data_IF_069147548168
#
_entry.id   IF_069147548168
#
_cell.length_a   1.000
_cell.length_b   1.000
_cell.length_c   1.000
_cell.angle_alpha   90.00
_cell.angle_beta   90.00
_cell.angle_gamma   90.00
#
_symmetry.space_group_name_H-M   'P 1'
#
loop_
_entity.id
_entity.type
_entity.pdbx_description
1 polymer ?
#
# COMPACT_ATOMS: atom_id res chain seq x y z
N UNK A 1 56.18 33.34 -24.20
CA UNK A 1 55.29 32.96 -22.72
C UNK A 1 54.16 32.55 -23.13
N UNK A 2 53.49 31.20 -23.05
CA UNK A 2 52.16 30.81 -23.33
C UNK A 2 51.64 30.80 -21.87
N UNK A 3 50.25 31.84 -22.00
CA UNK A 3 49.16 31.68 -20.87
C UNK A 3 48.53 30.65 -21.02
N UNK A 4 48.47 29.86 -19.99
CA UNK A 4 47.93 28.74 -19.70
C UNK A 4 46.39 29.34 -18.63
N UNK A 5 44.81 29.42 -19.80
CA UNK A 5 44.15 29.86 -19.24
C UNK A 5 43.58 28.37 -18.63
N UNK A 6 42.93 28.81 -17.13
CA UNK A 6 42.93 27.94 -16.23
C UNK A 6 41.23 27.91 -16.32
N UNK A 7 41.38 26.66 -16.83
CA UNK A 7 39.53 26.08 -16.44
C UNK A 7 38.62 25.94 -15.48
N UNK A 8 38.05 26.59 -14.70
CA UNK A 8 37.23 26.61 -14.13
C UNK A 8 36.44 25.00 -13.89
N UNK A 9 36.69 24.55 -13.76
CA UNK A 9 35.43 23.46 -13.49
C UNK A 9 34.55 23.39 -12.60
N UNK A 10 33.37 24.41 -12.59
CA UNK A 10 32.51 24.26 -11.56
C UNK A 10 31.43 23.56 -11.48
N UNK A 11 31.92 22.38 -10.87
CA UNK A 11 31.69 20.97 -10.34
C UNK A 11 29.94 21.66 -9.90
N UNK A 12 29.01 20.95 -10.46
CA UNK A 12 27.38 21.01 -9.96
C UNK A 12 27.58 20.05 -8.96
N UNK A 13 26.84 20.55 -8.08
CA UNK A 13 26.14 19.72 -6.62
C UNK A 13 24.97 19.84 -7.44
N UNK A 14 25.22 18.44 -7.86
CA UNK A 14 23.50 17.91 -8.35
C UNK A 14 22.45 18.12 -6.50
N UNK A 15 21.85 19.06 -7.10
CA UNK A 15 20.62 19.31 -5.85
C UNK A 15 20.41 18.29 -5.51
N UNK A 16 20.84 17.84 -3.82
CA UNK A 16 19.84 16.45 -3.68
C UNK A 16 18.90 16.54 -2.71
N UNK A 17 17.58 17.27 -4.03
CA UNK A 17 16.17 17.09 -3.42
C UNK A 17 15.80 16.25 -2.99
N UNK A 18 14.49 15.41 -2.82
CA UNK A 18 13.76 14.26 -2.43
C UNK A 18 13.12 14.30 -3.69
N UNK A 19 13.72 13.04 -4.90
CA UNK A 19 12.94 13.15 -6.13
C UNK A 19 11.33 12.75 -6.07
N UNK A 20 11.08 13.45 -7.37
CA UNK A 20 9.81 14.21 -6.80
C UNK A 20 8.38 13.02 -6.86
N UNK A 21 7.15 13.43 -6.30
CA UNK A 21 6.14 11.80 -6.54
C UNK A 21 6.11 11.86 -7.92
N UNK A 22 5.86 10.78 -8.70
CA UNK A 22 4.96 10.72 -9.28
C UNK A 22 3.70 10.84 -10.03
N UNK A 23 3.55 11.46 -11.16
CA UNK A 23 2.04 11.37 -11.66
C UNK A 23 0.75 10.62 -10.97
N UNK A 24 1.63 9.16 -11.50
CA UNK A 24 0.76 8.21 -11.45
C UNK A 24 1.43 7.26 -10.03
N UNK A 25 1.53 7.73 -8.99
CA UNK A 25 2.22 7.29 -7.32
C UNK A 25 3.38 6.49 -7.46
N UNK A 26 3.80 5.48 -8.21
CA UNK A 26 4.22 5.03 -8.19
C UNK A 26 4.91 4.79 -9.34
N UNK A 27 6.76 4.10 -9.48
CA UNK A 27 7.77 4.72 -9.89
C UNK A 27 7.69 3.43 -10.95
N UNK A 28 7.59 4.10 -12.47
CA UNK A 28 7.33 3.57 -14.09
C UNK A 28 8.24 3.13 -14.55
N UNK A 29 9.63 2.63 -13.70
CA UNK A 29 11.08 2.71 -14.41
C UNK A 29 11.37 1.51 -13.31
N UNK A 30 12.79 1.58 -14.07
CA UNK A 30 13.87 0.24 -12.73
C UNK A 30 14.08 1.06 -11.73
N UNK A 31 14.10 0.26 -10.95
CA UNK A 31 15.03 0.92 -9.33
C UNK A 31 16.24 0.01 -8.79
N UNK A 32 17.20 0.73 -9.37
CA UNK A 32 18.24 -0.20 -9.18
C UNK A 32 18.46 -1.30 -10.15
N UNK A 33 18.75 -2.36 -9.10
CA UNK A 33 18.75 -3.99 -9.35
C UNK A 33 17.57 -4.51 -9.63
N UNK A 34 16.38 -3.29 -9.27
CA UNK A 34 14.90 -3.92 -9.40
C UNK A 34 14.35 -3.21 -10.92
N UNK A 35 13.77 -4.26 -11.58
CA UNK A 35 13.24 -3.93 -12.73
C UNK A 35 12.26 -4.11 -13.02
N UNK A 36 11.25 -3.15 -14.02
CA UNK A 36 9.98 -2.54 -13.62
C UNK A 36 9.45 -3.39 -14.49
N UNK A 37 7.73 -4.25 -14.51
CA UNK A 37 7.27 -4.87 -14.64
C UNK A 37 6.16 -4.53 -15.63
N UNK A 38 5.44 -4.19 -14.53
CA UNK A 38 4.20 -3.80 -14.77
C UNK A 38 3.64 -2.46 -13.91
N UNK A 39 2.83 -1.55 -14.56
CA UNK A 39 1.94 -0.52 -13.49
C UNK A 39 0.65 -0.63 -14.18
N UNK A 40 -0.57 -0.70 -13.06
CA UNK A 40 -1.84 -0.66 -13.08
C UNK A 40 -2.79 0.79 -11.99
N UNK A 41 -3.57 0.98 -12.59
CA UNK A 41 -4.63 1.48 -11.33
C UNK A 41 -5.23 0.49 -10.93
N UNK A 42 -5.79 0.54 -9.60
CA UNK A 42 -6.83 -0.29 -8.53
C UNK A 42 -7.27 0.02 -8.10
N UNK A 43 -8.34 -0.58 -8.05
CA UNK A 43 -9.82 0.33 -7.67
C UNK A 43 -9.75 -0.10 -5.98
N UNK A 44 -9.56 -0.94 -5.39
CA UNK A 44 -8.79 -1.52 -4.24
C UNK A 44 -8.24 -0.62 -3.26
N UNK A 45 -8.90 -0.22 -2.41
CA UNK A 45 -8.12 1.24 -1.85
C UNK A 45 -8.43 0.14 0.00
N UNK A 46 -7.36 -0.28 0.33
CA UNK A 46 -7.20 -1.09 1.61
C UNK A 46 -7.20 -0.30 2.66
N UNK A 47 -7.01 0.91 3.10
CA UNK A 47 -7.07 1.28 4.26
C UNK A 47 -8.28 3.06 3.90
N UNK A 48 -9.15 2.40 4.33
CA UNK A 48 -10.70 3.63 4.11
C UNK A 48 -10.45 4.58 5.22
N UNK A 49 -11.00 5.38 4.44
CA UNK A 49 -11.01 7.07 5.24
C UNK A 49 -11.83 7.70 4.77
N UNK A 50 -13.24 7.96 5.98
CA UNK A 50 -14.66 8.53 5.63
C UNK A 50 -14.62 9.48 5.13
N UNK A 51 -15.52 10.20 3.78
CA UNK A 51 -15.66 11.02 3.26
C UNK A 51 -14.19 11.77 2.63
N UNK A 52 -12.88 10.60 2.29
CA UNK A 52 -11.75 11.29 1.40
C UNK A 52 -11.54 10.00 0.33
N UNK A 53 -11.98 11.23 -0.73
CA UNK A 53 -11.93 9.84 -2.20
C UNK A 53 -10.56 9.31 -2.59
N UNK A 54 -10.20 8.30 -2.62
CA UNK A 54 -8.96 7.91 -2.93
C UNK A 54 -8.36 7.03 -4.50
N UNK A 55 -7.70 6.93 -4.70
CA UNK A 55 -6.96 6.21 -5.93
C UNK A 55 -6.04 5.92 -5.75
N UNK A 56 -5.58 4.37 -6.27
CA UNK A 56 -4.53 3.75 -6.35
C UNK A 56 -3.72 2.87 -7.15
N UNK A 57 -2.55 2.71 -7.02
CA UNK A 57 -1.84 2.63 -8.22
C UNK A 57 -0.56 1.88 -7.89
N UNK A 58 -0.44 0.51 -8.37
CA UNK A 58 0.24 -0.35 -8.18
C UNK A 58 1.57 -0.69 -9.35
N UNK A 59 2.65 -0.84 -9.37
CA UNK A 59 4.05 -0.95 -9.64
C UNK A 59 4.50 -2.22 -9.29
N UNK A 60 4.69 -3.32 -10.22
CA UNK A 60 5.35 -4.32 -9.85
C UNK A 60 7.12 -4.66 -10.55
N UNK A 61 7.87 -5.10 -9.65
CA UNK A 61 9.45 -5.55 -10.02
C UNK A 61 9.42 -6.72 -9.93
N UNK A 62 10.97 -7.12 -10.70
CA UNK A 62 11.88 -8.45 -10.42
C UNK A 62 13.30 -7.85 -10.29
N UNK A 63 13.97 -9.05 -9.86
CA UNK A 63 15.16 -9.10 -10.00
C UNK A 63 15.86 -9.06 -10.82
N UNK A 64 16.71 -8.22 -11.79
CA UNK A 64 17.67 -8.00 -12.53
C UNK A 64 17.94 -9.45 -13.08
N UNK A 65 18.48 -10.19 -12.53
CA UNK A 65 18.76 -12.09 -12.77
C UNK A 65 17.70 -12.89 -12.89
N UNK A 66 16.10 -12.22 -12.40
CA UNK A 66 15.06 -13.35 -12.66
C UNK A 66 14.85 -12.82 -13.75
N UNK A 67 14.64 -11.33 -14.19
CA UNK A 67 13.97 -10.94 -15.37
C UNK A 67 15.34 -11.92 -16.87
N UNK A 68 16.25 -11.45 -16.81
CA UNK A 68 17.05 -12.38 -17.50
C UNK A 68 16.85 -14.13 -17.67
N UNK A 69 16.45 -14.91 -16.68
CA UNK A 69 16.07 -15.95 -16.67
C UNK A 69 14.51 -16.04 -17.07
N UNK A 70 13.69 -15.15 -17.09
CA UNK A 70 12.73 -15.35 -17.85
C UNK A 70 11.31 -15.87 -17.04
N UNK A 71 11.75 -16.42 -15.92
CA UNK A 71 10.74 -17.51 -15.42
C UNK A 71 10.55 -16.62 -13.55
N UNK A 72 10.03 -16.01 -13.29
CA UNK A 72 9.39 -15.34 -11.81
C UNK A 72 8.43 -15.88 -11.27
N UNK A 73 8.87 -16.53 -10.24
CA UNK A 73 7.68 -16.96 -8.94
C UNK A 73 7.23 -16.07 -8.14
N UNK A 74 6.15 -16.19 -7.10
CA UNK A 74 5.38 -14.90 -7.00
C UNK A 74 6.47 -14.44 -5.54
N UNK A 75 7.54 -15.10 -5.41
CA UNK A 75 8.35 -14.48 -4.06
C UNK A 75 9.60 -13.75 -4.85
N UNK A 76 9.68 -13.67 -6.01
CA UNK A 76 10.84 -12.93 -7.13
C UNK A 76 9.95 -11.61 -7.07
N UNK A 77 8.49 -11.75 -7.34
CA UNK A 77 7.67 -10.28 -7.46
C UNK A 77 7.46 -9.36 -6.40
N UNK A 78 8.36 -8.15 -6.26
CA UNK A 78 7.63 -7.11 -5.60
C UNK A 78 6.62 -6.21 -5.91
N UNK A 79 5.72 -5.86 -5.32
CA UNK A 79 4.84 -5.22 -5.60
C UNK A 79 4.91 -4.11 -4.61
N UNK A 80 4.10 -2.82 -5.55
CA UNK A 80 4.43 -1.67 -4.75
C UNK A 80 3.02 -1.03 -4.89
N UNK A 81 2.05 -0.51 -4.15
CA UNK A 81 1.08 0.15 -4.34
C UNK A 81 1.02 1.43 -3.04
N UNK A 82 0.59 2.38 -4.00
CA UNK A 82 0.28 3.95 -3.20
C UNK A 82 -0.88 4.02 -3.73
N UNK A 83 -1.71 4.87 -2.77
CA UNK A 83 -2.91 4.64 -2.38
C UNK A 83 -2.83 6.50 -2.24
N UNK A 84 -3.64 7.34 -3.00
CA UNK A 84 -3.51 8.44 -3.41
C UNK A 84 -5.28 9.16 -2.78
N UNK A 85 -5.21 9.79 -1.58
CA UNK A 85 -6.18 10.43 -0.98
C UNK A 85 -6.45 11.75 -0.87
N UNK A 86 -7.76 12.60 -1.55
CA UNK A 86 -7.99 14.02 -1.84
C UNK A 86 -7.72 14.67 -0.81
N UNK A 87 -7.82 13.94 0.65
CA UNK A 87 -6.76 14.84 2.25
C UNK A 87 -6.24 14.25 2.90
N UNK A 88 -4.84 14.62 3.83
CA UNK A 88 -4.23 13.82 4.17
C UNK A 88 -4.76 13.48 5.71
N UNK A 89 -6.36 14.92 5.92
CA UNK A 89 -7.06 14.18 7.25
C UNK A 89 -7.14 12.83 7.69
N UNK A 90 -6.95 12.10 8.23
CA UNK A 90 -7.60 10.53 8.89
C UNK A 90 -6.49 9.48 8.25
N UNK A 91 -6.29 9.79 6.91
CA UNK A 91 -4.57 8.80 6.65
C UNK A 91 -4.06 7.91 7.53
N UNK A 92 -3.48 8.23 8.58
CA UNK A 92 -2.43 8.15 9.39
C UNK A 92 -3.10 7.31 10.09
N UNK A 93 -4.45 8.05 11.28
CA UNK A 93 -4.90 7.23 12.12
C UNK A 93 -5.88 5.95 11.53
N UNK A 94 -6.56 6.07 10.17
CA UNK A 94 -7.21 4.90 9.68
C UNK A 94 -6.32 4.06 9.48
N UNK A 95 -4.73 4.20 8.71
CA UNK A 95 -3.78 3.20 8.28
C UNK A 95 -3.07 2.65 10.12
N UNK A 96 -3.05 3.47 10.98
CA UNK A 96 -2.58 2.85 12.58
C UNK A 96 -3.78 1.87 12.76
N UNK A 97 -4.91 1.79 12.66
CA UNK A 97 -6.05 1.18 13.57
C UNK A 97 -6.14 -0.20 12.21
N UNK A 98 -6.26 0.26 10.60
CA UNK A 98 -6.11 -0.96 9.88
C UNK A 98 -5.15 -1.52 10.16
N UNK A 99 -3.84 -1.72 10.34
CA UNK A 99 -2.19 -2.60 10.73
C UNK A 99 -2.31 -3.31 12.02
N UNK A 100 -3.31 -2.54 13.36
CA UNK A 100 -3.09 -2.91 14.43
C UNK A 100 -4.36 -4.11 14.32
N UNK A 101 -5.70 -3.89 13.69
CA UNK A 101 -6.79 -4.74 13.24
C UNK A 101 -6.09 -5.84 12.85
N UNK A 102 -5.22 -5.99 12.05
CA UNK A 102 -4.52 -7.31 11.21
C UNK A 102 -3.58 -7.87 12.64
N UNK A 103 -3.05 -7.08 13.12
CA UNK A 103 -2.16 -7.63 14.70
C UNK A 103 -3.56 -8.70 15.52
N UNK A 104 -4.40 -7.89 15.61
CA UNK A 104 -5.37 -7.94 16.59
C UNK A 104 -6.10 -9.53 16.15
N UNK A 105 -6.69 -9.94 14.37
CA UNK A 105 -7.71 -10.58 14.00
C UNK A 105 -6.99 -12.02 14.14
N UNK A 106 -5.68 -12.60 14.52
CA UNK A 106 -4.59 -13.62 14.39
C UNK A 106 -4.51 -14.14 12.85
N UNK A 107 -3.25 -13.85 12.51
CA UNK A 107 -2.86 -14.36 11.53
C UNK A 107 -1.80 -13.70 10.52
N UNK A 108 -1.45 -12.23 11.03
CA UNK A 108 -0.83 -11.52 10.74
C UNK A 108 0.36 -10.59 12.11
N UNK A 109 1.60 -11.19 11.78
CA UNK A 109 2.23 -10.38 13.15
C UNK A 109 2.56 -8.65 12.41
N UNK A 110 3.12 -7.78 13.17
CA UNK A 110 3.28 -6.35 12.89
C UNK A 110 4.27 -6.04 13.99
N UNK A 111 5.26 -5.27 12.81
CA UNK A 111 6.06 -4.78 14.14
C UNK A 111 6.29 -3.71 13.13
N UNK A 112 7.49 -2.35 13.65
CA UNK A 112 7.86 -0.95 13.27
C UNK A 112 9.09 -1.30 13.61
N UNK A 113 9.42 -0.54 12.64
CA UNK A 113 11.01 -0.96 11.75
C UNK A 113 11.27 0.90 11.12
N UNK A 114 12.73 0.67 10.92
CA UNK A 114 12.76 2.22 10.09
C UNK A 114 13.70 1.87 9.00
N UNK A 115 13.96 1.87 8.10
CA UNK A 115 13.94 1.32 6.33
C UNK A 115 14.14 3.36 5.82
N UNK A 116 15.62 2.89 5.22
CA UNK A 116 15.50 4.84 3.97
C UNK A 116 15.04 5.71 5.55
N UNK A 117 15.35 5.62 6.54
CA UNK A 117 15.36 6.79 7.56
C UNK A 117 13.93 6.71 7.70
N UNK A 118 13.00 6.15 7.01
CA UNK A 118 11.32 6.34 7.31
C UNK A 118 10.90 5.58 8.14
N UNK A 119 9.98 5.46 9.22
CA UNK A 119 9.66 4.68 10.02
C UNK A 119 8.09 3.90 9.26
N UNK A 120 8.24 2.49 9.23
CA UNK A 120 7.55 1.75 8.58
C UNK A 120 6.72 0.67 9.41
N UNK A 121 5.64 0.66 8.89
CA UNK A 121 4.86 -0.77 9.53
C UNK A 121 5.11 -2.43 8.48
N UNK A 122 5.95 -3.10 9.41
CA UNK A 122 5.89 -4.69 8.85
C UNK A 122 4.82 -5.62 9.20
N UNK A 123 4.23 -6.15 8.15
CA UNK A 123 3.16 -7.07 8.22
C UNK A 123 3.71 -7.99 7.65
N UNK A 124 3.43 -9.20 8.26
CA UNK A 124 3.88 -10.73 8.06
C UNK A 124 2.61 -11.74 8.53
N UNK A 125 2.71 -12.74 7.78
CA UNK A 125 1.61 -13.44 7.83
C UNK A 125 0.95 -14.31 6.54
N UNK A 126 0.67 -15.74 6.81
CA UNK A 126 0.00 -16.23 5.27
C UNK A 126 0.76 -15.98 4.05
N UNK A 127 1.39 -16.84 4.76
CA UNK A 127 2.93 -16.47 3.40
C UNK A 127 3.08 -15.40 2.46
N UNK A 128 2.79 -14.19 3.21
CA UNK A 128 3.26 -12.67 2.44
C UNK A 128 3.93 -11.63 3.44
N UNK A 129 4.91 -10.97 2.85
CA UNK A 129 5.13 -10.07 3.90
C UNK A 129 5.30 -8.46 3.30
N UNK A 130 4.80 -7.49 3.96
CA UNK A 130 4.42 -6.32 3.57
C UNK A 130 5.22 -4.93 4.23
N UNK A 131 5.46 -4.13 4.15
CA UNK A 131 5.56 -2.67 4.47
C UNK A 131 4.91 -1.90 4.61
N UNK A 132 4.49 -0.97 5.04
CA UNK A 132 3.30 -0.06 5.20
C UNK A 132 3.87 1.38 5.40
N UNK A 133 3.52 2.21 5.16
CA UNK A 133 3.41 3.66 5.70
C UNK A 133 2.60 4.44 5.33
N UNK A 134 1.96 5.23 6.15
CA UNK A 134 1.47 6.66 5.80
C UNK A 134 2.20 7.64 5.60
N UNK A 135 1.87 8.53 4.43
CA UNK A 135 2.53 9.64 3.92
C UNK A 135 2.16 10.75 3.51
N UNK A 136 1.41 11.84 4.71
CA UNK A 136 0.37 12.81 4.31
C UNK A 136 -0.72 12.11 3.71
N UNK A 137 -0.90 12.39 2.54
CA UNK A 137 -2.21 12.12 1.70
C UNK A 137 -2.38 11.04 0.84
N UNK A 138 -0.86 9.80 1.18
CA UNK A 138 -0.83 8.91 1.02
C UNK A 138 -0.27 7.42 1.71
N UNK A 139 -0.45 6.56 1.39
CA UNK A 139 -0.58 4.96 1.68
C UNK A 139 0.27 4.37 1.01
N UNK A 140 1.46 4.46 1.05
CA UNK A 140 2.91 3.34 0.48
C UNK A 140 2.11 1.94 0.97
N UNK A 141 2.26 0.79 0.37
CA UNK A 141 2.57 -0.83 0.54
C UNK A 141 3.42 -1.64 0.08
N UNK A 142 4.79 -1.96 0.20
CA UNK A 142 5.40 -2.14 -0.49
C UNK A 142 5.99 -4.20 -0.60
N UNK A 143 5.76 -4.61 -0.70
CA UNK A 143 6.07 -6.07 -0.49
C UNK A 143 5.57 -7.30 -1.59
N UNK A 144 4.70 -8.22 -1.03
CA UNK A 144 4.24 -9.56 -1.99
C UNK A 144 4.49 -10.55 -1.08
N UNK A 145 3.74 -11.96 -1.79
CA UNK A 145 3.18 -13.35 -1.66
C UNK A 145 4.51 -13.66 -1.34
N UNK A 146 4.94 -15.16 -0.95
CA UNK A 146 5.93 -16.19 -0.99
C UNK A 146 7.15 -15.53 -0.67
N UNK A 147 7.07 -14.12 -0.03
CA UNK A 147 8.41 -13.82 0.44
C UNK A 147 8.58 -13.60 2.17
N UNK A 148 9.88 -13.62 2.53
CA UNK A 148 10.10 -13.50 3.98
C UNK A 148 10.23 -11.78 4.22
N UNK A 149 10.94 -11.64 3.29
CA UNK A 149 11.11 -10.49 4.07
C UNK A 149 10.95 -9.60 2.42
N UNK A 150 10.95 -7.81 2.43
CA UNK A 150 10.80 -6.77 1.52
C UNK A 150 12.32 -6.55 1.20
N UNK A 151 12.76 -6.35 0.21
CA UNK A 151 13.97 -5.65 0.10
C UNK A 151 14.18 -3.93 0.10
N UNK A 152 15.09 -3.65 0.98
CA UNK A 152 15.22 -2.41 1.84
C UNK A 152 15.24 -1.62 0.41
N UNK A 153 15.95 -1.78 -0.49
CA UNK A 153 16.53 -0.82 -1.66
C UNK A 153 15.09 -0.08 -2.30
N UNK A 154 13.76 -1.22 -2.24
CA UNK A 154 12.73 -0.29 -3.26
C UNK A 154 11.72 -0.03 -2.09
N UNK A 155 12.13 -0.06 -0.32
CA UNK A 155 11.25 0.77 0.36
C UNK A 155 11.79 2.26 0.60
N UNK A 156 13.16 2.05 0.24
CA UNK A 156 14.26 3.26 0.11
C UNK A 156 13.39 4.20 -1.32
N UNK A 157 13.75 3.44 -2.00
CA UNK A 157 13.06 4.46 -3.16
C UNK A 157 11.93 4.92 -3.23
N UNK A 158 10.95 4.61 -2.61
CA UNK A 158 9.69 4.80 -2.04
C UNK A 158 9.39 5.86 -1.07
N UNK A 159 10.78 5.62 -0.24
CA UNK A 159 10.63 6.70 1.15
C UNK A 159 11.27 7.85 0.93
N UNK A 160 11.81 7.91 0.14
CA UNK A 160 12.32 9.64 -0.45
C UNK A 160 12.14 10.40 -0.90
N UNK A 161 10.53 9.54 -1.63
CA UNK A 161 9.43 10.54 -2.70
C UNK A 161 8.31 10.95 -1.69
N UNK A 162 8.08 9.77 -0.17
CA UNK A 162 6.93 9.81 0.36
C UNK A 162 7.68 9.46 1.59
N UNK A 163 8.01 10.59 2.40
CA UNK A 163 8.28 10.33 3.78
C UNK A 163 7.60 10.04 4.82
N UNK A 164 7.76 9.08 5.18
CA UNK A 164 6.74 8.56 6.99
C UNK A 164 6.20 9.72 7.69
N UNK A 165 5.25 9.88 7.89
CA UNK A 165 4.35 10.52 9.02
C UNK A 165 4.16 9.50 10.14
N UNK A 166 4.80 8.69 10.38
CA UNK A 166 4.53 7.58 11.30
C UNK A 166 5.72 8.07 12.76
N UNK A 167 4.90 8.68 13.83
CA UNK A 167 5.39 8.57 14.79
C UNK A 167 5.89 6.85 15.71
N UNK A 168 7.37 7.15 16.49
CA UNK A 168 7.77 6.11 16.88
C UNK A 168 6.32 4.90 18.36
N UNK A 169 6.26 4.41 18.32
CA UNK A 169 5.30 3.93 18.91
C UNK A 169 4.29 3.29 19.01
N UNK A 170 3.49 3.24 17.59
CA UNK A 170 2.70 3.48 16.87
C UNK A 170 1.31 2.58 17.21
N UNK A 171 2.09 1.33 17.59
CA UNK A 171 1.48 0.12 17.75
C UNK A 171 1.01 0.23 18.94
N UNK A 172 1.53 0.43 19.77
CA UNK A 172 1.01 0.59 21.46
C UNK A 172 0.21 2.23 22.04
N UNK A 173 0.87 3.16 21.03
CA UNK A 173 0.48 3.99 21.51
C UNK A 173 -0.87 4.67 21.65
N UNK A 174 -1.25 5.64 21.94
CA UNK A 174 -2.80 6.33 21.80
C UNK A 174 -3.07 6.47 20.02
N UNK A 175 -4.04 6.62 19.99
CA UNK A 175 -4.31 6.31 18.12
C UNK A 175 -4.23 8.38 17.81
N UNK A 176 -3.29 7.78 16.61
CA UNK A 176 -3.34 9.44 15.87
C UNK A 176 -4.31 10.20 15.69
N UNK A 177 -4.09 11.71 16.01
CA UNK A 177 -5.22 12.51 15.73
C UNK A 177 -6.01 12.51 14.11
N UNK A 178 -7.15 12.72 14.39
CA UNK A 178 -7.91 12.84 12.93
C UNK A 178 -9.80 12.37 12.99
N UNK A 179 -10.30 12.55 12.40
CA UNK A 179 -11.49 12.01 12.13
C UNK A 179 -11.67 10.71 12.39
N UNK A 180 -12.56 9.83 13.16
CA UNK A 180 -12.96 8.84 12.91
C UNK A 180 -13.69 8.10 12.03
N UNK A 181 -13.70 6.39 11.24
CA UNK A 181 -14.31 6.61 10.45
C UNK A 181 -15.95 6.63 11.03
N UNK A 182 -16.89 6.97 11.17
CA UNK A 182 -18.21 6.78 11.48
C UNK A 182 -18.78 6.03 11.02
N UNK A 183 -18.93 5.32 12.13
CA UNK A 183 -19.82 3.76 11.52
C UNK A 183 -21.42 4.44 11.16
N UNK A 184 -21.17 4.43 10.18
CA UNK A 184 -22.60 5.09 9.75
C UNK A 184 -23.48 3.47 9.64
N UNK A 185 -24.36 3.48 11.01
CA UNK A 185 -25.26 3.13 11.49
C UNK A 185 -26.16 3.43 9.67
N UNK A 186 -26.28 1.94 9.09
CA UNK A 186 -27.33 1.56 8.23
C UNK A 186 -28.43 2.13 8.86
N UNK A 187 -28.93 3.12 8.56
CA UNK A 187 -30.68 3.24 8.93
C UNK A 187 -30.99 2.04 8.53
N UNK A 188 -31.21 1.26 9.16
CA UNK A 188 -32.07 0.03 9.23
C UNK A 188 -33.33 0.68 8.75
N UNK A 189 -33.96 0.18 7.11
CA UNK A 189 -34.71 0.83 6.52
C UNK A 189 -35.84 0.44 7.42
N UNK A 190 -36.58 1.34 7.61
CA UNK A 190 -37.78 1.37 8.79
C UNK A 190 -38.70 -0.33 7.65
N UNK A 191 -39.23 -1.21 8.78
CA UNK A 191 -39.77 -2.54 8.23
C UNK A 191 -40.97 -2.08 7.38
N UNK A 192 -40.76 -2.46 6.31
CA UNK A 192 -41.70 -2.04 4.90
C UNK A 192 -43.00 -3.35 5.12
N UNK A 193 -43.73 -2.74 5.88
CA UNK A 193 -44.91 -4.39 5.92
C UNK A 193 -45.64 -4.75 4.63
N UNK A 194 -45.43 -3.62 3.52
CA UNK A 194 -45.56 -4.08 2.08
C UNK A 194 -44.58 -4.72 0.98
N UNK A 195 -43.66 -4.76 1.67
CA UNK A 195 -42.04 -6.17 1.25
C UNK A 195 -42.85 -7.29 1.23
N UNK A 196 -42.99 -7.88 0.37
CA UNK A 196 -43.69 -9.27 -0.52
C UNK A 196 -42.76 -10.20 0.35
N UNK A 197 -43.31 -10.84 1.04
CA UNK A 197 -42.69 -11.67 2.04
C UNK A 197 -41.83 -12.82 1.46
N UNK A 198 -40.84 -12.83 1.55
CA UNK A 198 -40.49 -14.74 0.86
C UNK A 198 -41.35 -15.42 1.03
N UNK A 199 -42.00 -15.80 0.05
CA UNK A 199 -43.16 -17.18 -0.33
C UNK A 199 -42.47 -18.39 0.22
N UNK A 200 -41.72 -18.69 1.63
CA UNK A 200 -40.88 -19.97 2.14
C UNK A 200 -42.19 -20.86 1.90
N UNK A 201 -42.99 -20.78 1.59
CA UNK A 201 -44.15 -21.99 1.52
C UNK A 201 -44.45 -22.84 0.24
N UNK A 202 -43.82 -21.95 -0.70
CA UNK A 202 -43.66 -22.50 -1.98
C UNK A 202 -42.12 -22.57 -2.58
N UNK A 203 -41.46 -22.30 -0.85
CA UNK A 203 -39.91 -22.94 -1.12
C UNK A 203 -39.42 -24.14 -1.93
N UNK A 204 -39.43 -24.38 -2.88
CA UNK A 204 -38.96 -25.68 -3.25
C UNK A 204 -37.49 -25.95 -3.38
N UNK A 205 -36.60 -26.63 -2.30
CA UNK A 205 -35.68 -26.80 -2.34
C UNK A 205 -34.66 -27.35 -3.68
N UNK A 206 -35.49 -28.52 -4.22
CA UNK A 206 -35.32 -29.53 -5.15
C UNK A 206 -35.12 -28.58 -6.80
N UNK A 207 -35.66 -27.52 -6.42
CA UNK A 207 -35.87 -26.39 -8.16
C UNK A 207 -34.33 -25.04 -7.85
N UNK A 208 -33.84 -25.45 -6.49
CA UNK A 208 -32.99 -24.22 -6.70
C UNK A 208 -32.00 -24.77 -6.74
N UNK A 209 -31.24 -24.81 -8.02
CA UNK A 209 -29.75 -24.81 -8.11
C UNK A 209 -28.70 -23.91 -7.59
N UNK A 210 -27.89 -24.09 -6.14
CA UNK A 210 -26.83 -23.52 -5.76
C UNK A 210 -26.31 -23.84 -7.01
N UNK A 211 -25.11 -22.61 -7.35
CA UNK A 211 -23.94 -23.41 -8.47
C UNK A 211 -23.02 -23.79 -7.77
N UNK A 212 -22.83 -24.78 -7.57
CA UNK A 212 -21.59 -25.79 -7.71
C UNK A 212 -20.62 -25.11 -7.39
N UNK A 213 -19.46 -25.18 -6.39
CA UNK A 213 -18.63 -23.88 -6.22
C UNK A 213 -17.36 -24.59 -6.79
N UNK A 214 -16.85 -24.57 -7.92
CA UNK A 214 -15.80 -24.88 -8.52
C UNK A 214 -14.47 -24.79 -7.72
N UNK A 215 -13.97 -26.32 -7.54
CA UNK A 215 -13.11 -26.37 -7.13
C UNK A 215 -12.03 -25.92 -8.03
#
# INVERSE_FOLDING_TARGET
MRLWLIACLVALVACGGKPPIPKRGVVEGDLGAWKFRRFQSVLDVEVWVDNNSAVAYTASYVPEDIEKRGHPEDKDVVNVFVTRYEKDDGVLRQTVKFVRRLGAEGGYQVDEHKIGGARVLTINGHGETWVMWAAKNHVVKVGGRGRESVPDSVVESYADRYPSVIAGGVLEGPLPVGPDNAVEQEDKPEYDANNPRPDLEKYDPKKTKIPDKKK
#
